data_IF_114107546355
#
_entry.id   IF_114107546355
#
_cell.length_a   1.000
_cell.length_b   1.000
_cell.length_c   1.000
_cell.angle_alpha   90.00
_cell.angle_beta   90.00
_cell.angle_gamma   90.00
#
_symmetry.space_group_name_H-M   'P 1'
#
loop_
_entity.id
_entity.type
_entity.pdbx_description
1 polymer ?
#
# COMPACT_ATOMS: atom_id res chain seq x y z
N UNK A 1 13.45 -3.16 2.95
CA UNK A 1 12.83 -4.19 3.18
C UNK A 1 11.47 -3.36 2.34
N UNK A 2 10.82 -3.01 3.21
CA UNK A 2 9.20 -2.42 2.54
C UNK A 2 9.30 -2.01 0.86
N UNK A 3 11.05 -1.26 0.15
CA UNK A 3 10.69 -1.15 -1.57
C UNK A 3 10.66 -2.42 -1.86
N UNK A 4 11.48 -3.62 -1.16
CA UNK A 4 11.63 -4.32 -1.50
C UNK A 4 9.89 -5.55 -2.12
N UNK A 5 9.68 -5.36 -0.63
CA UNK A 5 7.73 -5.90 -0.52
C UNK A 5 7.10 -5.48 -1.68
N UNK A 6 7.68 -4.20 -2.47
CA UNK A 6 6.11 -3.31 -2.74
C UNK A 6 6.76 -3.93 -4.45
N UNK A 7 7.97 -4.23 -4.52
CA UNK A 7 8.48 -4.39 -5.52
C UNK A 7 7.88 -6.07 -6.17
N UNK A 8 7.98 -6.75 -5.27
CA UNK A 8 7.67 -8.18 -4.89
C UNK A 8 6.12 -8.00 -5.16
N UNK A 9 4.99 -7.57 -4.67
CA UNK A 9 3.83 -7.62 -4.79
C UNK A 9 3.27 -6.89 -6.28
N UNK A 10 4.39 -6.11 -6.46
CA UNK A 10 4.03 -5.21 -8.30
C UNK A 10 3.83 -6.39 -9.12
N UNK A 11 5.16 -7.05 -8.94
CA UNK A 11 5.48 -8.41 -9.72
C UNK A 11 4.23 -9.42 -9.76
N UNK A 12 4.03 -9.70 -8.78
CA UNK A 12 2.83 -10.49 -8.35
C UNK A 12 1.42 -10.15 -9.13
N UNK A 13 1.70 -9.10 -8.72
CA UNK A 13 0.23 -8.49 -9.66
C UNK A 13 0.42 -8.73 -11.19
N UNK A 14 1.33 -8.06 -11.87
CA UNK A 14 1.65 -8.07 -13.50
C UNK A 14 1.52 -9.41 -13.62
N UNK A 15 1.62 -10.06 -13.35
CA UNK A 15 2.19 -12.05 -13.83
C UNK A 15 0.26 -12.55 -12.92
N UNK A 16 -0.35 -11.94 -12.09
CA UNK A 16 -1.52 -12.82 -11.89
C UNK A 16 -2.38 -11.77 -13.49
N UNK A 17 -2.24 -10.87 -13.58
CA UNK A 17 -2.69 -9.91 -14.44
C UNK A 17 -2.46 -10.64 -15.95
N UNK A 18 -1.97 -10.71 -16.36
CA UNK A 18 -0.91 -11.94 -17.84
C UNK A 18 -1.50 -13.03 -17.84
N UNK A 19 -1.78 -13.50 -16.50
CA UNK A 19 -2.07 -15.04 -16.26
C UNK A 19 -3.34 -15.40 -17.14
N UNK A 20 -4.16 -13.87 -16.08
CA UNK A 20 -5.56 -13.99 -15.94
C UNK A 20 -5.94 -13.56 -17.80
N UNK A 21 -5.47 -12.79 -18.46
CA UNK A 21 -5.45 -12.42 -19.95
C UNK A 21 -4.85 -13.47 -20.55
N UNK A 22 -3.94 -14.50 -20.58
CA UNK A 22 -3.41 -15.30 -21.30
C UNK A 22 -4.30 -16.39 -21.30
N UNK A 23 -5.14 -16.89 -20.05
CA UNK A 23 -6.30 -17.66 -19.65
C UNK A 23 -7.71 -17.03 -20.83
N UNK A 24 -7.91 -15.98 -20.84
CA UNK A 24 -8.69 -15.38 -21.64
C UNK A 24 -8.48 -15.46 -23.13
N UNK A 25 -7.40 -15.26 -23.47
CA UNK A 25 -6.73 -15.30 -24.87
C UNK A 25 -7.04 -16.71 -25.55
N UNK A 26 -6.93 -17.73 -24.73
CA UNK A 26 -7.13 -19.49 -25.01
C UNK A 26 -8.57 -19.55 -25.11
N UNK A 27 -9.21 -18.91 -24.06
CA UNK A 27 -10.87 -19.17 -24.02
C UNK A 27 -11.10 -18.73 -25.27
N UNK A 28 -10.98 -17.39 -25.70
CA UNK A 28 -11.66 -16.69 -26.93
C UNK A 28 -11.30 -17.77 -27.93
N UNK A 29 -10.15 -18.29 -27.92
CA UNK A 29 -9.05 -19.10 -29.32
C UNK A 29 -10.29 -20.03 -29.55
N UNK A 30 -10.25 -20.98 -28.06
CA UNK A 30 -11.24 -22.22 -28.63
C UNK A 30 -12.75 -21.75 -28.67
N UNK A 31 -13.41 -20.97 -28.51
CA UNK A 31 -14.68 -20.63 -28.56
C UNK A 31 -15.23 -20.20 -30.32
N UNK A 32 -14.03 -18.96 -31.23
CA UNK A 32 -14.06 -19.27 -31.75
C UNK A 32 -13.42 -20.49 -32.54
N UNK A 33 -12.85 -21.24 -32.38
CA UNK A 33 -12.49 -22.73 -33.03
C UNK A 33 -13.67 -23.23 -32.80
N UNK A 34 -14.44 -23.47 -31.94
CA UNK A 34 -15.61 -24.06 -31.90
C UNK A 34 -16.87 -23.93 -32.93
N UNK A 35 -16.49 -22.31 -32.58
CA UNK A 35 -17.85 -21.60 -33.75
C UNK A 35 -17.63 -21.99 -34.82
N UNK A 36 -16.01 -21.78 -35.71
CA UNK A 36 -15.95 -22.05 -37.03
C UNK A 36 -16.23 -23.46 -37.42
N UNK A 37 -15.91 -24.14 -36.81
CA UNK A 37 -16.25 -25.36 -36.40
C UNK A 37 -18.04 -26.02 -37.17
N UNK A 38 -18.51 -25.32 -36.15
CA UNK A 38 -19.93 -25.68 -35.93
C UNK A 38 -20.89 -24.81 -37.52
N UNK A 39 -20.21 -23.93 -38.03
CA UNK A 39 -20.41 -23.06 -38.95
C UNK A 39 -20.03 -24.04 -40.45
N UNK A 40 -18.96 -24.77 -40.07
CA UNK A 40 -18.88 -25.66 -41.43
C UNK A 40 -19.50 -27.15 -41.57
N UNK A 41 -20.17 -27.61 -39.87
CA UNK A 41 -21.22 -28.55 -39.61
C UNK A 41 -22.43 -28.28 -40.14
N UNK A 42 -22.77 -26.45 -40.16
CA UNK A 42 -24.08 -26.25 -40.96
C UNK A 42 -24.21 -26.05 -41.92
N UNK A 43 -22.84 -25.55 -42.93
CA UNK A 43 -23.08 -25.44 -44.17
C UNK A 43 -23.08 -27.20 -45.22
N UNK A 44 -21.79 -28.38 -44.08
CA UNK A 44 -21.82 -29.25 -45.06
C UNK A 44 -23.08 -30.02 -44.44
N UNK A 45 -23.83 -30.14 -43.34
CA UNK A 45 -25.79 -29.98 -43.25
C UNK A 45 -26.38 -29.48 -43.87
N UNK A 46 -26.48 -28.89 -44.33
CA UNK A 46 -27.13 -28.27 -45.54
C UNK A 46 -27.08 -28.23 -46.58
N UNK A 47 -25.81 -28.32 -47.37
CA UNK A 47 -25.38 -28.85 -48.87
C UNK A 47 -26.20 -30.21 -48.72
N UNK A 48 -26.39 -31.53 -47.44
CA UNK A 48 -26.98 -32.47 -47.97
C UNK A 48 -28.54 -32.14 -48.09
N UNK A 49 -28.66 -31.50 -47.00
CA UNK A 49 -29.98 -31.30 -46.87
C UNK A 49 -30.52 -31.39 -48.41
N UNK A 50 -29.88 -29.83 -49.13
CA UNK A 50 -30.15 -28.98 -50.02
C UNK A 50 -30.45 -30.45 -51.45
N UNK A 51 -28.90 -31.60 -51.54
CA UNK A 51 -29.21 -32.65 -52.01
C UNK A 51 -30.19 -33.51 -52.14
N UNK A 52 -30.50 -33.88 -50.76
CA UNK A 52 -31.59 -34.96 -50.49
C UNK A 52 -33.08 -34.59 -51.13
N UNK A 53 -33.10 -33.27 -50.91
CA UNK A 53 -34.29 -32.34 -51.58
C UNK A 53 -34.43 -32.25 -52.61
N UNK A 54 -33.09 -32.46 -53.48
CA UNK A 54 -33.26 -32.51 -54.82
C UNK A 54 -33.84 -33.87 -55.28
N UNK A 55 -33.24 -35.04 -54.68
CA UNK A 55 -33.15 -36.19 -55.11
C UNK A 55 -34.40 -36.59 -54.29
N UNK A 56 -35.67 -36.23 -53.92
CA UNK A 56 -37.33 -36.21 -53.55
C UNK A 56 -37.33 -35.85 -54.73
N UNK A 57 -37.13 -34.57 -55.63
CA UNK A 57 -37.51 -33.96 -56.55
C UNK A 57 -37.71 -34.95 -58.05
N UNK A 58 -36.75 -35.29 -57.88
CA UNK A 58 -36.21 -36.25 -59.05
C UNK A 58 -36.75 -37.53 -58.84
N UNK A 59 -36.94 -38.38 -57.99
CA UNK A 59 -37.99 -39.32 -57.63
C UNK A 59 -38.89 -38.78 -57.57
N UNK A 60 -39.37 -37.82 -57.37
CA UNK A 60 -40.89 -37.56 -57.58
C UNK A 60 -41.73 -36.98 -58.69
N UNK A 61 -40.39 -36.51 -59.86
CA UNK A 61 -40.96 -36.46 -61.21
C UNK A 61 -40.50 -37.09 -62.37
N UNK A 62 -39.59 -37.70 -61.98
CA UNK A 62 -38.85 -38.47 -62.53
C UNK A 62 -37.82 -38.46 -63.87
N UNK A 63 -37.09 -37.41 -62.83
CA UNK A 63 -35.96 -36.96 -63.66
C UNK A 63 -34.79 -37.33 -63.09
N UNK A 64 -33.16 -37.61 -63.38
CA UNK A 64 -32.21 -37.42 -63.10
C UNK A 64 -31.77 -36.28 -62.71
N UNK A 65 -30.78 -37.17 -61.39
CA UNK A 65 -29.70 -36.77 -60.13
C UNK A 65 -28.22 -36.32 -61.42
N UNK A 66 -27.55 -35.32 -60.47
CA UNK A 66 -26.11 -35.59 -61.41
C UNK A 66 -25.52 -36.66 -59.75
N UNK A 67 -24.64 -37.47 -60.66
CA UNK A 67 -23.18 -38.24 -59.92
C UNK A 67 -22.95 -37.36 -58.66
N UNK A 68 -22.89 -36.44 -58.88
CA UNK A 68 -22.11 -35.50 -57.56
C UNK A 68 -22.76 -35.46 -56.52
N UNK A 69 -24.48 -36.00 -56.90
CA UNK A 69 -25.06 -35.58 -55.58
C UNK A 69 -25.28 -36.74 -54.09
N UNK A 70 -25.21 -35.99 -52.82
CA UNK A 70 -24.82 -36.91 -52.43
C UNK A 70 -25.62 -38.57 -51.59
N UNK A 71 -26.71 -37.88 -52.67
CA UNK A 71 -28.11 -39.75 -52.25
C UNK A 71 -28.00 -40.55 -53.70
N UNK A 72 -26.96 -40.02 -54.37
CA UNK A 72 -27.09 -40.54 -56.00
C UNK A 72 -27.13 -42.04 -56.10
N UNK A 73 -26.74 -42.87 -54.70
CA UNK A 73 -26.36 -44.22 -54.74
C UNK A 73 -28.32 -44.95 -54.22
N UNK A 74 -28.82 -43.54 -53.84
CA UNK A 74 -30.36 -44.15 -53.72
C UNK A 74 -30.91 -44.05 -55.18
N UNK A 75 -30.75 -42.44 -55.84
CA UNK A 75 -30.98 -42.79 -57.00
C UNK A 75 -31.18 -43.52 -57.76
N UNK A 76 -29.83 -44.03 -58.42
CA UNK A 76 -29.36 -45.30 -58.93
C UNK A 76 -30.08 -46.37 -58.83
N UNK A 77 -29.98 -47.03 -57.21
CA UNK A 77 -31.00 -48.26 -56.93
C UNK A 77 -32.65 -47.96 -57.06
N UNK A 78 -32.90 -47.04 -57.25
CA UNK A 78 -34.34 -46.88 -57.18
C UNK A 78 -34.56 -46.89 -58.59
N UNK A 79 -33.75 -46.12 -59.46
CA UNK A 79 -34.13 -46.04 -61.05
C UNK A 79 -33.61 -47.90 -61.72
N UNK A 80 -33.00 -48.24 -61.64
CA UNK A 80 -32.78 -49.66 -61.60
C UNK A 80 -33.76 -50.50 -61.38
N UNK A 81 -35.27 -50.62 -60.16
CA UNK A 81 -36.10 -50.83 -60.04
C UNK A 81 -37.02 -50.49 -60.20
N UNK A 82 -37.30 -49.25 -60.84
CA UNK A 82 -38.42 -48.56 -60.97
C UNK A 82 -39.33 -48.96 -62.23
N UNK A 83 -38.86 -49.78 -63.11
CA UNK A 83 -39.19 -50.37 -64.06
C UNK A 83 -40.45 -51.34 -64.16
N UNK A 84 -40.24 -51.92 -62.98
CA UNK A 84 -40.81 -53.28 -62.24
C UNK A 84 -42.11 -52.49 -61.39
N UNK A 85 -42.03 -51.21 -60.74
CA UNK A 85 -43.38 -50.67 -60.21
C UNK A 85 -44.59 -50.55 -60.58
N UNK A 86 -45.18 -51.40 -60.76
CA UNK A 86 -46.70 -50.73 -61.72
C UNK A 86 -47.73 -50.48 -60.59
N UNK A 87 -47.50 -49.91 -59.51
CA UNK A 87 -48.32 -49.86 -58.62
C UNK A 87 -47.86 -48.65 -57.88
N UNK A 88 -46.48 -47.66 -57.95
CA UNK A 88 -46.12 -46.54 -57.71
C UNK A 88 -45.16 -46.87 -55.92
N UNK A 89 -45.61 -48.21 -55.46
CA UNK A 89 -45.16 -48.50 -54.11
C UNK A 89 -43.57 -48.42 -53.42
N UNK A 90 -42.75 -48.81 -54.45
CA UNK A 90 -41.20 -48.55 -54.27
C UNK A 90 -40.38 -47.00 -54.37
N UNK A 91 -41.80 -46.51 -55.24
CA UNK A 91 -41.43 -44.84 -54.96
C UNK A 91 -41.99 -43.87 -53.99
N UNK A 92 -43.19 -44.68 -53.40
CA UNK A 92 -43.97 -44.16 -51.78
C UNK A 92 -42.87 -44.50 -50.81
N UNK A 93 -42.28 -45.70 -50.84
CA UNK A 93 -41.00 -46.42 -49.79
C UNK A 93 -39.68 -45.08 -50.07
N UNK A 94 -39.27 -44.98 -51.23
CA UNK A 94 -37.98 -44.29 -51.24
C UNK A 94 -38.33 -43.23 -50.70
N UNK A 95 -39.40 -42.54 -51.46
CA UNK A 95 -39.66 -41.15 -51.01
C UNK A 95 -39.71 -40.92 -49.27
N UNK A 96 -40.38 -41.85 -48.86
CA UNK A 96 -40.49 -41.80 -47.31
C UNK A 96 -39.34 -42.07 -46.65
N UNK A 97 -38.55 -42.74 -47.10
CA UNK A 97 -36.82 -43.27 -46.71
C UNK A 97 -35.98 -41.49 -46.75
N UNK A 98 -36.36 -40.89 -47.88
CA UNK A 98 -35.60 -39.78 -47.85
C UNK A 98 -36.19 -38.92 -46.98
N UNK A 99 -37.83 -38.40 -46.89
CA UNK A 99 -38.17 -37.49 -45.84
C UNK A 99 -37.78 -37.73 -44.23
N UNK A 100 -37.32 -38.98 -44.03
CA UNK A 100 -36.83 -39.39 -42.63
C UNK A 100 -35.61 -38.86 -42.52
N UNK A 101 -34.75 -39.10 -43.51
CA UNK A 101 -33.24 -38.56 -43.78
C UNK A 101 -33.58 -36.76 -43.96
N UNK A 102 -33.95 -36.53 -44.39
CA UNK A 102 -34.66 -34.71 -44.20
C UNK A 102 -34.38 -34.55 -42.93
N UNK A 103 -35.66 -35.15 -42.24
CA UNK A 103 -36.14 -34.69 -41.35
C UNK A 103 -34.97 -35.02 -40.22
N UNK A 104 -33.98 -35.81 -40.46
CA UNK A 104 -32.74 -35.81 -39.20
C UNK A 104 -31.61 -34.63 -39.59
N UNK A 105 -31.22 -34.35 -41.16
CA UNK A 105 -30.61 -33.27 -41.41
C UNK A 105 -31.13 -32.37 -40.75
N UNK A 106 -32.64 -31.69 -40.67
CA UNK A 106 -33.22 -30.69 -40.30
C UNK A 106 -33.15 -30.54 -38.40
N UNK A 107 -33.15 -31.57 -37.85
CA UNK A 107 -32.96 -31.80 -36.35
C UNK A 107 -31.96 -31.53 -35.85
N UNK A 108 -30.47 -32.36 -36.53
CA UNK A 108 -29.07 -31.77 -36.19
C UNK A 108 -28.82 -30.44 -36.86
N UNK A 109 -29.39 -29.75 -37.86
CA UNK A 109 -29.30 -28.75 -38.07
C UNK A 109 -29.27 -27.20 -37.01
N UNK A 110 -30.86 -27.70 -36.33
CA UNK A 110 -31.78 -26.47 -35.44
C UNK A 110 -30.68 -26.99 -34.26
N UNK A 111 -29.59 -28.29 -33.85
CA UNK A 111 -28.97 -28.51 -32.59
C UNK A 111 -27.78 -27.57 -33.13
N UNK A 112 -27.39 -27.76 -34.21
CA UNK A 112 -26.16 -27.03 -34.30
C UNK A 112 -26.06 -25.50 -34.63
N UNK A 113 -27.05 -24.75 -34.72
CA UNK A 113 -27.62 -23.23 -35.04
C UNK A 113 -27.85 -23.05 -33.02
N UNK A 114 -27.91 -23.98 -32.26
CA UNK A 114 -28.42 -23.64 -31.21
C UNK A 114 -26.60 -23.37 -30.76
N UNK A 115 -26.29 -24.59 -30.83
CA UNK A 115 -24.54 -24.66 -30.27
C UNK A 115 -23.80 -23.38 -30.73
N UNK A 116 -24.13 -23.06 -32.10
CA UNK A 116 -23.30 -22.08 -32.71
C UNK A 116 -23.60 -20.47 -31.82
N UNK A 117 -24.85 -20.42 -31.61
CA UNK A 117 -25.37 -19.31 -31.11
C UNK A 117 -24.53 -19.37 -29.44
N UNK A 118 -24.51 -19.94 -29.04
CA UNK A 118 -23.63 -20.28 -27.74
C UNK A 118 -22.72 -19.65 -27.56
N UNK A 119 -21.74 -20.40 -28.86
CA UNK A 119 -19.93 -20.60 -28.74
C UNK A 119 -19.41 -19.35 -29.22
N UNK A 120 -19.97 -18.24 -29.63
CA UNK A 120 -19.46 -17.23 -30.35
C UNK A 120 -19.15 -15.88 -29.36
N UNK A 121 -19.33 -16.19 -27.93
CA UNK A 121 -18.76 -15.16 -26.69
C UNK A 121 -17.68 -15.17 -26.23
N UNK A 122 -17.08 -14.18 -26.25
CA UNK A 122 -15.73 -13.63 -26.45
C UNK A 122 -15.51 -13.20 -24.83
N UNK A 123 -14.50 -13.18 -23.86
CA UNK A 123 -14.63 -12.77 -22.58
C UNK A 123 -13.89 -11.33 -22.88
N UNK A 124 -13.71 -10.19 -22.17
CA UNK A 124 -13.10 -8.59 -22.42
C UNK A 124 -11.67 -9.05 -21.61
N UNK A 125 -10.70 -8.68 -22.10
CA UNK A 125 -9.32 -8.54 -21.27
C UNK A 125 -9.53 -8.12 -20.12
N UNK A 126 -8.70 -8.29 -18.91
CA UNK A 126 -8.87 -7.61 -17.37
C UNK A 126 -7.96 -6.32 -17.73
N UNK A 127 -8.52 -5.15 -17.36
CA UNK A 127 -8.31 -3.74 -17.27
C UNK A 127 -7.79 -3.62 -15.81
N UNK A 128 -7.64 -4.03 -15.22
CA UNK A 128 -7.13 -3.81 -13.20
C UNK A 128 -6.42 -3.11 -13.45
N UNK A 129 -5.24 -3.70 -14.33
CA UNK A 129 -3.56 -3.84 -13.51
C UNK A 129 -3.52 -2.42 -13.14
N UNK A 130 -3.61 -1.24 -13.88
CA UNK A 130 -3.03 -0.14 -13.52
C UNK A 130 -3.62 0.59 -12.20
N UNK A 131 -5.02 0.18 -12.15
CA UNK A 131 -5.83 0.87 -10.77
C UNK A 131 -5.02 -0.38 -9.45
N UNK A 132 -4.83 -1.36 -9.77
CA UNK A 132 -4.44 -2.15 -8.79
C UNK A 132 -3.03 -1.44 -8.43
N UNK A 133 -2.20 -1.65 -9.39
CA UNK A 133 -0.76 -1.24 -9.19
C UNK A 133 -0.75 0.59 -8.19
N UNK A 134 -1.57 1.42 -9.05
CA UNK A 134 -1.70 3.18 -8.59
C UNK A 134 -2.04 2.69 -6.87
N UNK A 135 -3.11 1.76 -6.78
CA UNK A 135 -3.50 1.42 -5.26
C UNK A 135 -2.25 0.69 -4.41
N UNK A 136 -1.81 -0.18 -4.89
CA UNK A 136 -0.66 -0.57 -4.05
C UNK A 136 0.36 0.50 -3.62
N UNK A 137 1.16 1.17 -4.39
CA UNK A 137 1.61 2.49 -4.50
C UNK A 137 1.03 3.75 -3.71
N UNK A 138 0.11 3.85 -3.60
CA UNK A 138 -0.79 4.78 -2.64
C UNK A 138 -0.44 4.20 -1.23
N UNK A 139 -0.93 3.20 -1.14
CA UNK A 139 -0.93 2.07 0.53
C UNK A 139 0.80 2.21 0.72
N UNK A 140 1.22 2.04 0.16
CA UNK A 140 3.17 1.94 0.65
C UNK A 140 3.77 3.07 0.64
N UNK A 141 2.93 4.22 -0.07
CA UNK A 141 3.26 5.28 0.41
C UNK A 141 3.41 6.32 2.07
N UNK A 142 1.44 5.36 1.79
CA UNK A 142 1.22 5.80 3.20
C UNK A 142 1.76 5.60 4.17
N UNK A 143 2.16 4.18 4.07
CA UNK A 143 3.08 3.28 5.28
C UNK A 143 4.42 4.02 5.28
N UNK A 144 5.54 4.84 4.33
CA UNK A 144 6.47 5.33 4.07
C UNK A 144 6.06 6.52 5.09
N UNK A 145 4.74 7.77 4.60
CA UNK A 145 4.90 8.43 5.73
C UNK A 145 4.33 7.86 7.18
N UNK A 146 4.04 7.06 7.43
CA UNK A 146 3.97 6.79 9.11
C UNK A 146 5.00 6.87 9.47
N UNK A 147 5.67 5.46 8.88
CA UNK A 147 7.13 5.18 9.26
C UNK A 147 7.86 6.51 9.49
N UNK A 148 8.05 7.38 8.83
CA UNK A 148 9.02 8.61 8.72
C UNK A 148 8.28 9.77 10.05
N UNK A 149 7.20 9.89 9.95
CA UNK A 149 6.38 10.69 11.29
C UNK A 149 6.70 9.72 12.37
N UNK A 150 6.86 8.46 12.36
CA UNK A 150 7.35 8.21 14.07
C UNK A 150 8.67 7.92 14.09
N UNK A 151 9.56 7.85 13.11
CA UNK A 151 10.87 8.26 13.34
C UNK A 151 11.45 9.64 13.65
N UNK A 152 10.80 10.50 13.03
CA UNK A 152 10.58 12.05 13.48
C UNK A 152 10.44 12.07 15.00
N UNK A 153 9.41 11.51 15.34
CA UNK A 153 9.04 11.49 16.79
C UNK A 153 9.85 11.12 17.58
N UNK A 154 10.67 10.26 17.53
CA UNK A 154 11.62 9.64 18.02
C UNK A 154 13.20 10.21 17.83
N UNK A 155 13.76 10.66 17.20
CA UNK A 155 14.57 11.61 17.05
C UNK A 155 14.49 12.81 18.06
N UNK A 156 12.60 13.63 18.21
CA UNK A 156 12.75 14.73 19.23
C UNK A 156 13.04 14.15 20.17
N UNK A 157 12.32 12.77 20.45
CA UNK A 157 12.67 12.19 22.00
C UNK A 157 14.07 12.43 22.22
N UNK A 158 14.69 11.58 21.47
CA UNK A 158 16.25 11.59 21.68
C UNK A 158 16.99 12.97 21.79
N UNK A 159 16.73 13.87 21.01
CA UNK A 159 17.22 15.10 20.83
C UNK A 159 16.47 15.71 22.59
N UNK A 160 15.50 15.92 22.97
CA UNK A 160 15.22 16.17 24.10
C UNK A 160 15.86 15.77 25.66
N UNK A 161 16.05 14.03 25.05
CA UNK A 161 16.69 13.48 26.39
C UNK A 161 17.66 13.98 26.47
N UNK A 162 18.85 13.68 24.95
CA UNK A 162 20.30 14.33 24.83
C UNK A 162 20.14 15.87 25.83
N UNK A 163 19.58 16.61 25.47
CA UNK A 163 19.25 18.02 25.65
C UNK A 163 19.36 17.89 27.08
N UNK A 164 18.40 17.25 28.01
CA UNK A 164 18.20 17.07 29.52
C UNK A 164 19.44 16.67 30.14
N UNK A 165 19.78 15.41 29.92
CA UNK A 165 21.45 15.05 30.15
C UNK A 165 22.42 15.74 29.88
N UNK A 166 22.66 16.73 28.51
CA UNK A 166 24.04 17.75 28.59
C UNK A 166 23.51 18.89 29.60
N UNK A 167 22.51 19.21 30.22
CA UNK A 167 21.89 19.95 31.59
C UNK A 167 22.31 19.31 32.54
N UNK A 168 22.01 18.22 32.80
CA UNK A 168 22.54 17.11 33.87
C UNK A 168 24.10 17.54 34.23
N UNK A 169 24.91 17.44 32.99
CA UNK A 169 25.95 17.31 33.35
C UNK A 169 26.47 18.30 33.36
N UNK A 170 26.06 19.64 33.18
CA UNK A 170 26.82 20.72 33.41
C UNK A 170 26.66 21.36 35.15
N UNK A 171 25.23 20.55 35.48
CA UNK A 171 25.17 20.68 37.01
C UNK A 171 26.01 20.76 37.86
N UNK A 172 27.05 19.53 37.27
CA UNK A 172 28.22 18.64 37.95
C UNK A 172 29.33 19.51 38.05
N UNK A 173 29.43 20.89 37.37
CA UNK A 173 30.51 22.03 37.50
C UNK A 173 29.82 22.81 37.93
N UNK A 174 30.00 23.62 39.50
CA UNK A 174 29.73 24.69 40.08
C UNK A 174 30.72 25.88 40.26
N UNK A 175 30.74 26.59 38.79
CA UNK A 175 31.68 27.65 38.96
C UNK A 175 31.10 28.90 39.68
N UNK A 176 32.08 29.56 39.95
CA UNK A 176 32.19 30.87 40.52
C UNK A 176 31.47 32.44 39.35
N UNK A 177 30.91 32.96 39.53
CA UNK A 177 30.28 33.98 38.47
C UNK A 177 31.04 35.11 38.87
N UNK A 178 31.86 35.60 39.64
CA UNK A 178 32.58 36.39 40.00
C UNK A 178 34.41 36.12 40.40
N UNK A 179 35.24 36.69 40.38
CA UNK A 179 36.59 37.10 41.17
C UNK A 179 35.87 36.93 43.12
N UNK A 180 36.66 36.01 43.71
CA UNK A 180 36.71 36.44 45.21
C UNK A 180 37.22 35.54 45.93
N UNK A 181 37.36 35.65 47.12
CA UNK A 181 37.79 34.36 47.80
C UNK A 181 36.77 33.60 48.64
N UNK A 182 37.13 32.21 47.97
CA UNK A 182 36.07 30.66 48.74
C UNK A 182 36.57 30.79 49.46
N UNK A 183 35.16 30.51 50.57
CA UNK A 183 34.74 30.09 51.60
C UNK A 183 33.92 28.93 51.65
N UNK A 184 34.39 27.73 51.63
CA UNK A 184 34.14 26.18 51.84
C UNK A 184 33.01 25.88 53.29
N UNK A 185 31.63 25.46 53.00
CA UNK A 185 31.06 25.40 54.03
C UNK A 185 31.51 23.94 54.42
N UNK A 186 31.54 23.79 55.54
CA UNK A 186 32.44 22.66 56.27
C UNK A 186 31.67 21.65 56.40
N UNK A 187 30.04 21.53 56.32
CA UNK A 187 29.30 20.63 56.11
C UNK A 187 29.30 20.25 55.20
N UNK A 188 29.51 20.29 54.30
CA UNK A 188 29.73 19.94 53.04
C UNK A 188 30.84 19.75 52.33
N UNK A 189 32.29 19.33 53.13
CA UNK A 189 33.50 19.58 52.67
C UNK A 189 33.90 18.40 52.34
N UNK A 190 34.18 17.26 50.90
CA UNK A 190 34.43 16.43 50.95
C UNK A 190 33.38 15.33 51.07
N UNK A 191 31.73 15.64 50.94
CA UNK A 191 31.27 15.14 50.29
C UNK A 191 30.85 14.97 49.06
N UNK A 192 30.33 13.14 48.81
CA UNK A 192 30.63 12.78 47.53
C UNK A 192 28.99 13.05 47.03
N UNK A 193 27.68 13.23 47.91
CA UNK A 193 26.59 13.65 47.18
C UNK A 193 26.23 14.91 47.87
N UNK A 194 25.46 15.60 47.94
CA UNK A 194 24.96 16.95 47.96
C UNK A 194 24.15 17.27 47.37
N UNK A 195 22.34 17.27 47.96
CA UNK A 195 21.89 17.94 47.58
C UNK A 195 20.94 19.11 46.91
N UNK A 196 20.40 19.27 45.78
CA UNK A 196 20.57 20.99 45.07
C UNK A 196 19.70 21.35 45.64
N UNK A 197 20.04 22.69 46.12
CA UNK A 197 20.02 24.09 46.64
C UNK A 197 20.72 23.98 47.92
N UNK A 198 21.53 23.09 48.47
CA UNK A 198 22.41 23.30 50.26
C UNK A 198 23.73 23.92 49.33
N UNK A 199 24.06 24.93 50.22
CA UNK A 199 25.33 25.91 50.30
C UNK A 199 26.32 25.13 50.46
N UNK A 200 27.22 25.17 49.36
CA UNK A 200 28.53 24.84 49.44
C UNK A 200 29.45 25.22 49.47
N UNK A 201 29.31 26.54 49.42
CA UNK A 201 30.93 27.78 49.57
C UNK A 201 29.93 29.27 49.52
N UNK A 202 31.25 29.90 50.18
CA UNK A 202 30.74 31.28 50.20
C UNK A 202 31.71 32.04 49.39
N UNK A 203 31.15 32.76 48.30
CA UNK A 203 31.88 33.58 47.30
C UNK A 203 32.56 34.75 48.63
N UNK A 204 32.97 35.60 49.03
CA UNK A 204 33.86 36.97 49.76
C UNK A 204 34.40 37.91 48.53
N UNK A 205 33.95 38.90 48.63
CA UNK A 205 35.20 39.91 47.61
C UNK A 205 35.94 39.84 48.09
N UNK A 206 37.44 40.26 46.94
CA UNK A 206 38.82 40.64 47.45
C UNK A 206 38.56 42.17 48.01
N UNK A 207 39.02 42.56 49.52
CA UNK A 207 39.03 43.30 49.72
C UNK A 207 40.43 44.04 49.63
N UNK A 208 41.23 43.92 48.82
CA UNK A 208 42.58 44.40 48.08
C UNK A 208 41.94 45.37 46.98
N UNK A 209 40.79 44.48 46.44
CA UNK A 209 40.61 45.42 45.03
C UNK A 209 39.06 45.97 45.76
N UNK A 210 38.32 45.36 46.33
CA UNK A 210 37.01 45.65 46.79
C UNK A 210 37.16 46.54 48.15
N UNK A 211 37.58 47.98 48.30
CA UNK A 211 37.69 48.45 49.55
C UNK A 211 36.69 49.10 50.51
N UNK A 212 35.04 49.03 50.41
CA UNK A 212 33.94 49.10 50.68
C UNK A 212 33.31 47.84 51.24
N UNK A 213 33.24 47.88 52.82
CA UNK A 213 32.41 46.94 53.19
C UNK A 213 31.26 47.35 53.74
N UNK A 214 29.95 46.50 53.70
CA UNK A 214 29.11 46.87 54.97
C UNK A 214 28.91 46.69 56.00
N UNK A 215 28.82 47.64 57.25
CA UNK A 215 28.89 47.04 58.38
C UNK A 215 27.52 47.34 58.69
N UNK A 216 26.93 46.04 59.53
CA UNK A 216 25.27 46.43 59.77
C UNK A 216 25.70 46.17 61.40
N UNK A 217 25.31 47.27 62.14
CA UNK A 217 25.42 47.04 63.85
C UNK A 217 23.83 47.55 64.68
N UNK A 218 23.56 46.99 65.55
CA UNK A 218 22.07 47.36 66.16
C UNK A 218 22.73 48.76 67.36
N UNK A 219 21.29 49.31 66.89
CA UNK A 219 21.58 50.59 68.04
C UNK A 219 20.14 50.85 69.01
N UNK A 220 20.35 51.30 69.87
CA UNK A 220 19.20 50.92 70.83
C UNK A 220 17.98 51.43 70.74
N UNK A 221 16.95 51.81 70.93
CA UNK A 221 15.80 52.94 70.39
C UNK A 221 15.77 53.90 70.69
N UNK A 222 16.69 54.23 72.39
CA UNK A 222 17.13 55.20 73.24
C UNK A 222 17.81 56.32 71.74
N UNK A 223 19.02 55.74 71.72
CA UNK A 223 19.69 56.33 70.76
C UNK A 223 19.51 56.43 69.17
N UNK A 224 18.68 55.62 68.71
CA UNK A 224 18.42 55.79 67.41
C UNK A 224 17.44 57.26 66.87
N UNK A 225 16.85 57.71 67.68
CA UNK A 225 16.10 58.85 67.96
C UNK A 225 17.34 59.80 67.73
N UNK A 226 18.29 60.03 68.10
CA UNK A 226 19.39 61.07 67.26
C UNK A 226 20.32 60.43 66.59
N UNK A 227 20.02 59.67 65.42
CA UNK A 227 20.68 59.01 64.30
C UNK A 227 20.31 59.32 63.01
N UNK A 228 20.95 60.22 61.87
CA UNK A 228 20.78 60.55 60.59
C UNK A 228 21.10 59.71 59.61
N UNK A 229 20.49 59.82 58.59
CA UNK A 229 20.94 59.10 57.13
C UNK A 229 21.85 59.98 56.81
N UNK A 230 22.93 59.88 56.19
CA UNK A 230 24.78 60.24 55.69
C UNK A 230 25.58 61.01 56.81
N UNK A 231 25.07 60.89 58.49
CA UNK A 231 26.22 60.59 59.42
C UNK A 231 27.47 59.73 59.19
N UNK A 232 28.72 60.85 59.76
CA UNK A 232 29.81 59.95 59.55
C UNK A 232 29.88 59.45 60.83
N UNK A 233 29.81 57.72 60.62
CA UNK A 233 29.93 56.78 61.64
C UNK A 233 31.94 56.39 61.99
N UNK A 234 32.35 56.83 62.87
CA UNK A 234 33.72 56.10 63.25
C UNK A 234 33.62 54.98 64.02
N UNK A 235 34.11 53.69 62.92
CA UNK A 235 34.24 51.96 63.90
C UNK A 235 35.23 51.88 64.19
N UNK A 236 35.50 51.38 65.32
CA UNK A 236 37.23 50.88 65.92
C UNK A 236 36.94 49.18 66.11
N UNK A 237 37.73 48.75 65.68
CA UNK A 237 38.04 47.36 66.05
C UNK A 237 39.48 47.06 66.45
N UNK A 238 39.24 45.86 67.03
CA UNK A 238 40.65 45.47 67.49
C UNK A 238 40.94 43.76 66.53
N UNK A 239 42.37 43.88 66.13
CA UNK A 239 42.96 42.19 65.91
C UNK A 239 43.35 41.36 66.66
N UNK A 240 43.64 40.02 66.48
CA UNK A 240 43.90 39.13 67.54
C UNK A 240 45.03 39.69 68.28
N UNK A 241 46.07 40.74 68.16
CA UNK A 241 46.93 41.06 68.79
C UNK A 241 46.58 42.49 69.46
N UNK A 242 45.35 42.77 69.83
CA UNK A 242 44.75 43.47 70.33
C UNK A 242 45.09 45.12 69.71
N UNK A 243 45.48 45.19 68.19
CA UNK A 243 45.26 46.66 67.63
C UNK A 243 44.66 47.19 66.90
N UNK A 244 44.22 48.69 67.64
CA UNK A 244 43.22 49.36 67.20
C UNK A 244 43.37 49.72 65.48
N UNK A 245 41.98 48.93 64.80
CA UNK A 245 41.72 49.59 63.09
C UNK A 245 40.60 50.37 63.61
N UNK A 246 40.34 51.54 62.90
CA UNK A 246 39.39 52.74 62.49
C UNK A 246 39.44 52.86 61.37
N UNK A 247 38.07 52.37 60.94
CA UNK A 247 36.99 52.63 59.77
C UNK A 247 36.22 54.05 59.65
N UNK A 248 36.03 54.84 58.97
CA UNK A 248 35.52 55.51 58.86
C UNK A 248 34.16 55.48 57.71
N UNK A 249 33.38 55.74 57.78
CA UNK A 249 31.94 56.02 56.55
C UNK A 249 32.19 56.94 55.90
N UNK A 250 32.31 56.87 54.53
CA UNK A 250 31.99 57.62 53.56
C UNK A 250 30.95 57.94 52.86
#
# INVERSE_FOLDING_TARGET
QVFNDYKNQAASIRSNTEQQNSNIASQNSAASSSQAELGNLIEETNAKLSDYQTLKNAIQNGTSVPSSNAGYSIYQSYAAQAASDSQGQLKSQVIAQIDSQIAQFESALASYRVQYAGSGAQQAYSGSLDSQLESLKAQQLAKVGQELTALNQKLLEVENNLKVQGGITQKGAITAMEDGVLHLNPETAGANLVPEGKVLAQLYPVLTTEKKVTITTYVTSKDVSSLKQGETIRFTALDENNKEFVLTST
#
